data_IF_388346909473
#
_entry.id   IF_388346909473
#
_cell.length_a   1.000
_cell.length_b   1.000
_cell.length_c   1.000
_cell.angle_alpha   90.00
_cell.angle_beta   90.00
_cell.angle_gamma   90.00
#
_symmetry.space_group_name_H-M   'P 1'
#
loop_
_entity.id
_entity.type
_entity.pdbx_description
1 polymer ?
#
# COMPACT_ATOMS: atom_id res chain seq x y z
N UNK A 1 27.49 21.82 38.52
CA UNK A 1 26.25 21.63 37.27
C UNK A 1 25.70 20.28 37.30
N UNK A 2 25.49 19.96 37.68
CA UNK A 2 24.33 18.42 37.76
C UNK A 2 23.05 18.63 36.60
N UNK A 3 22.81 17.13 35.97
CA UNK A 3 21.39 17.11 35.57
C UNK A 3 20.68 18.06 34.40
N UNK A 4 21.05 17.60 33.10
CA UNK A 4 20.54 17.75 32.14
C UNK A 4 20.66 16.66 31.07
N UNK A 5 20.39 15.67 31.54
CA UNK A 5 20.28 14.24 30.70
C UNK A 5 18.92 13.93 30.81
N UNK A 6 17.66 14.29 32.22
CA UNK A 6 16.70 13.22 32.20
C UNK A 6 15.05 13.84 31.77
N UNK A 7 15.67 14.80 30.50
CA UNK A 7 14.37 15.63 29.39
C UNK A 7 14.48 14.30 28.30
N UNK A 8 15.64 13.55 27.92
CA UNK A 8 14.97 13.12 26.82
C UNK A 8 14.98 11.63 27.16
N UNK A 9 14.91 10.70 28.27
CA UNK A 9 14.56 9.89 28.15
C UNK A 9 12.99 9.65 28.71
N UNK A 10 12.62 11.06 29.30
CA UNK A 10 10.96 11.19 29.70
C UNK A 10 10.40 11.09 28.29
N UNK A 11 10.84 11.58 27.09
CA UNK A 11 9.77 11.71 26.39
C UNK A 11 9.28 10.11 25.53
N UNK A 12 10.51 9.21 25.87
CA UNK A 12 10.45 7.89 24.93
C UNK A 12 9.18 7.12 25.84
N UNK A 13 8.21 7.25 26.92
CA UNK A 13 7.61 6.56 28.13
C UNK A 13 6.04 6.79 27.82
N UNK A 14 5.66 7.63 27.10
CA UNK A 14 4.46 8.03 26.65
C UNK A 14 3.90 7.51 25.25
N UNK A 15 4.31 6.13 25.52
CA UNK A 15 3.66 5.32 23.97
C UNK A 15 2.65 5.00 25.04
N UNK A 16 1.27 4.96 25.09
CA UNK A 16 0.06 4.92 25.38
C UNK A 16 -0.46 4.41 24.14
N UNK A 17 -0.94 3.29 24.78
CA UNK A 17 -1.83 2.43 23.26
C UNK A 17 -2.92 3.23 22.41
N UNK A 18 -2.32 3.72 21.94
CA UNK A 18 -3.23 4.44 20.58
C UNK A 18 -3.39 3.00 19.73
N UNK A 19 -4.14 2.26 19.72
CA UNK A 19 -5.00 1.77 18.78
C UNK A 19 -5.77 2.37 17.81
N UNK A 20 -4.73 3.36 17.04
CA UNK A 20 -5.40 3.95 15.72
C UNK A 20 -4.31 3.42 14.57
N UNK A 21 -3.59 1.95 14.57
CA UNK A 21 -3.54 1.87 12.92
C UNK A 21 -4.62 1.13 12.50
N UNK A 22 -4.96 2.69 11.45
CA UNK A 22 -6.26 2.07 10.18
C UNK A 22 -5.07 1.38 9.13
N UNK A 23 -5.44 0.32 9.83
CA UNK A 23 -5.05 -0.91 8.46
C UNK A 23 -5.69 -0.95 7.19
N UNK A 24 -4.75 -1.14 6.56
CA UNK A 24 -5.25 -0.35 4.63
C UNK A 24 -6.66 -1.05 4.09
N UNK A 25 -6.73 -2.85 4.53
CA UNK A 25 -7.91 -3.62 4.06
C UNK A 25 -8.05 -4.35 4.56
N UNK A 26 -9.40 -5.57 4.15
CA UNK A 26 -9.41 -6.64 5.02
C UNK A 26 -9.05 -8.18 4.02
N UNK A 27 -9.50 -9.30 4.66
CA UNK A 27 -9.49 -10.57 4.02
C UNK A 27 -11.23 -11.13 4.51
N UNK A 28 -11.79 -11.28 3.51
CA UNK A 28 -13.92 -11.80 4.15
C UNK A 28 -13.33 -13.15 3.00
N UNK A 29 -14.51 -14.15 3.54
CA UNK A 29 -14.50 -14.91 3.32
C UNK A 29 -15.90 -15.85 3.58
N UNK A 30 -16.65 -16.98 2.47
CA UNK A 30 -17.46 -18.09 3.21
C UNK A 30 -16.92 -19.37 3.25
N UNK A 31 -17.11 -19.99 4.20
CA UNK A 31 -17.12 -21.45 4.47
C UNK A 31 -18.53 -22.13 4.06
N UNK A 32 -17.82 -22.77 3.10
CA UNK A 32 -19.00 -23.79 2.43
C UNK A 32 -18.77 -25.27 2.61
N UNK A 33 -19.54 -26.72 2.82
CA UNK A 33 -19.24 -27.80 2.46
C UNK A 33 -19.06 -28.26 0.76
N UNK A 34 -19.14 -29.55 0.65
CA UNK A 34 -19.25 -30.56 -0.95
C UNK A 34 -20.38 -30.39 -0.79
N UNK A 35 -21.73 -29.80 -0.38
CA UNK A 35 -22.80 -29.97 -0.89
C UNK A 35 -23.38 -28.88 -1.07
N UNK A 36 -22.60 -27.52 -1.10
CA UNK A 36 -22.58 -26.23 -1.00
C UNK A 36 -23.54 -25.51 0.38
N UNK A 37 -23.73 -26.53 1.35
CA UNK A 37 -24.27 -26.00 2.87
C UNK A 37 -23.00 -24.76 3.20
N UNK A 38 -23.55 -23.97 4.35
CA UNK A 38 -23.15 -23.15 5.09
C UNK A 38 -22.16 -23.81 6.26
N UNK A 39 -21.18 -23.51 6.89
CA UNK A 39 -20.48 -24.33 7.52
C UNK A 39 -20.12 -23.04 8.76
N UNK A 40 -20.86 -23.72 9.88
CA UNK A 40 -21.17 -21.90 10.74
C UNK A 40 -19.81 -22.80 11.96
N UNK A 41 -19.39 -21.76 13.01
CA UNK A 41 -18.86 -21.86 13.71
C UNK A 41 -17.10 -22.33 13.45
N UNK A 42 -17.09 -22.45 12.15
CA UNK A 42 -15.56 -23.14 11.76
C UNK A 42 -14.53 -21.83 12.44
N UNK A 43 -13.30 -22.47 12.72
CA UNK A 43 -12.16 -21.44 12.88
C UNK A 43 -11.57 -21.15 11.93
N UNK A 44 -11.45 -19.71 11.74
CA UNK A 44 -10.31 -19.45 10.35
C UNK A 44 -9.36 -18.89 11.31
N UNK A 45 -8.25 -19.00 10.41
CA UNK A 45 -6.98 -18.46 11.34
C UNK A 45 -6.23 -17.89 9.69
N UNK A 46 -6.32 -16.70 10.07
CA UNK A 46 -4.73 -16.39 8.59
C UNK A 46 -3.88 -15.91 9.44
N UNK A 47 -2.62 -15.95 8.44
CA UNK A 47 -1.39 -15.77 8.97
C UNK A 47 -0.46 -14.84 7.96
N UNK A 48 0.51 -13.82 8.10
CA UNK A 48 0.64 -12.72 7.40
C UNK A 48 2.46 -13.61 7.32
N UNK A 49 2.27 -13.89 5.70
CA UNK A 49 3.65 -14.97 5.80
C UNK A 49 4.85 -14.79 5.49
N UNK A 50 5.20 -13.02 5.53
CA UNK A 50 6.22 -12.31 5.74
C UNK A 50 6.53 -12.22 7.09
N UNK A 51 5.91 -11.81 7.88
CA UNK A 51 5.79 -11.34 9.38
C UNK A 51 5.30 -12.51 10.54
N UNK A 52 4.54 -13.74 9.83
CA UNK A 52 4.44 -14.91 10.71
C UNK A 52 2.69 -14.03 11.86
N UNK A 53 2.43 -12.82 11.94
CA UNK A 53 1.45 -12.75 12.93
C UNK A 53 0.72 -13.16 11.98
N UNK A 54 -0.35 -13.73 12.83
CA UNK A 54 -1.67 -14.37 13.26
C UNK A 54 -3.07 -13.85 14.04
N UNK A 55 -3.95 -14.17 13.05
CA UNK A 55 -5.26 -13.44 13.64
C UNK A 55 -6.44 -14.68 13.05
N UNK A 56 -6.96 -14.60 14.36
CA UNK A 56 -8.20 -15.96 14.44
C UNK A 56 -9.75 -15.21 14.33
N UNK A 57 -10.45 -15.74 13.69
CA UNK A 57 -12.12 -15.11 13.89
C UNK A 57 -13.02 -16.65 13.53
N UNK A 58 -14.33 -16.51 13.70
CA UNK A 58 -14.94 -17.84 13.50
C UNK A 58 -15.94 -17.08 12.41
N UNK A 59 -16.38 -18.61 11.67
CA UNK A 59 -17.45 -18.20 10.83
C UNK A 59 -18.83 -17.98 11.28
N UNK A 60 -19.64 -17.14 10.62
CA UNK A 60 -21.06 -17.16 11.76
C UNK A 60 -22.13 -17.77 11.06
N UNK A 61 -23.46 -17.89 11.39
CA UNK A 61 -24.74 -18.82 10.89
C UNK A 61 -24.86 -18.62 9.67
N UNK A 62 -24.36 -17.78 8.79
CA UNK A 62 -24.10 -17.86 7.20
C UNK A 62 -22.95 -18.37 6.97
N UNK A 63 -22.00 -18.98 7.70
CA UNK A 63 -21.35 -19.66 6.85
C UNK A 63 -19.81 -18.23 6.92
N UNK A 64 -20.17 -16.75 7.09
CA UNK A 64 -19.53 -15.83 6.15
C UNK A 64 -18.54 -15.47 7.29
N UNK A 65 -17.18 -15.24 7.54
CA UNK A 65 -16.26 -14.21 8.00
C UNK A 65 -15.42 -13.21 7.51
N UNK A 66 -14.83 -12.27 8.76
CA UNK A 66 -14.18 -11.12 8.15
C UNK A 66 -12.78 -11.07 9.14
N UNK A 67 -12.24 -10.81 8.30
CA UNK A 67 -11.18 -10.03 9.54
C UNK A 67 -10.27 -8.53 9.07
N UNK A 68 -11.19 -7.63 9.67
CA UNK A 68 -10.66 -5.66 9.23
C UNK A 68 -9.24 -5.70 9.57
N UNK A 69 -9.46 -4.43 9.04
CA UNK A 69 -7.64 -3.71 9.37
C UNK A 69 -6.63 -4.61 9.49
N UNK A 70 -6.07 -5.18 8.41
CA UNK A 70 -4.78 -5.94 7.99
C UNK A 70 -3.75 -5.19 6.95
N UNK A 71 -2.67 -5.29 7.68
CA UNK A 71 -1.76 -4.78 6.62
C UNK A 71 -1.57 -5.38 4.66
N UNK A 72 -1.37 -4.51 3.84
CA UNK A 72 -1.07 -5.10 2.66
C UNK A 72 0.44 -5.84 2.80
N UNK A 73 -0.09 -7.46 1.89
CA UNK A 73 1.07 -8.56 2.40
C UNK A 73 0.36 -10.01 1.69
N UNK A 74 1.22 -11.23 1.60
CA UNK A 74 0.61 -12.32 1.66
C UNK A 74 0.10 -12.82 2.58
N UNK A 75 -0.92 -13.72 2.71
CA UNK A 75 -1.49 -14.22 3.57
C UNK A 75 -2.07 -15.86 3.29
N UNK A 76 -1.64 -16.31 4.25
CA UNK A 76 -2.11 -18.02 4.60
C UNK A 76 -3.35 -17.77 5.04
N UNK A 77 -4.77 -18.46 4.80
CA UNK A 77 -5.94 -18.56 5.30
C UNK A 77 -6.03 -19.80 5.81
N UNK A 78 -6.31 -20.72 7.08
CA UNK A 78 -6.17 -21.81 7.15
C UNK A 78 -8.01 -22.01 8.24
N UNK A 79 -8.26 -22.68 7.56
CA UNK A 79 -9.80 -23.12 8.37
C UNK A 79 -10.12 -24.76 8.93
N UNK A 80 -10.39 -24.57 9.83
CA UNK A 80 -10.77 -26.29 10.56
C UNK A 80 -12.33 -26.13 11.27
N UNK A 81 -12.97 -26.94 11.05
CA UNK A 81 -14.18 -27.38 11.94
C UNK A 81 -14.23 -29.03 12.08
N UNK A 82 -14.79 -29.24 13.21
CA UNK A 82 -14.80 -30.31 13.37
C UNK A 82 -15.47 -31.39 12.00
N UNK A 83 -15.58 -32.91 12.76
CA UNK A 83 -15.75 -34.12 11.17
C UNK A 83 -15.47 -33.06 9.54
N UNK A 84 -14.51 -32.49 9.76
CA UNK A 84 -13.73 -31.98 8.23
C UNK A 84 -12.16 -32.19 8.18
N UNK A 85 -11.72 -31.80 7.36
CA UNK A 85 -10.35 -31.91 6.88
C UNK A 85 -9.93 -30.30 7.09
N UNK A 86 -8.46 -29.98 7.59
CA UNK A 86 -7.85 -28.78 7.46
C UNK A 86 -7.77 -28.44 6.07
N UNK A 87 -8.08 -26.74 5.53
CA UNK A 87 -8.37 -26.85 4.32
C UNK A 87 -6.95 -24.98 4.51
N UNK A 88 -5.71 -24.79 3.92
CA UNK A 88 -5.27 -24.38 3.76
C UNK A 88 -4.92 -23.50 2.44
N UNK A 89 -5.36 -22.72 2.53
CA UNK A 89 -5.02 -21.53 1.53
C UNK A 89 -3.93 -20.79 1.27
N UNK A 90 -2.93 -20.52 0.06
CA UNK A 90 -1.97 -20.02 0.72
C UNK A 90 -1.74 -19.02 -0.45
N UNK A 91 -0.60 -17.76 -0.15
CA UNK A 91 -0.30 -16.94 -1.15
C UNK A 91 -1.18 -15.95 -1.52
N UNK A 92 -2.12 -15.87 -0.50
CA UNK A 92 -3.11 -14.74 -0.94
C UNK A 92 -3.01 -13.64 -1.23
N UNK A 93 -2.51 -12.39 -2.08
CA UNK A 93 -2.44 -11.34 -1.99
C UNK A 93 -3.07 -10.65 -1.88
N UNK A 94 -3.12 -9.78 -0.38
CA UNK A 94 -4.04 -8.55 0.42
C UNK A 94 -3.03 -7.41 -0.36
N UNK A 95 -4.28 -6.36 -0.70
CA UNK A 95 -3.49 -4.73 -1.53
C UNK A 95 -4.16 -3.73 -0.75
N UNK A 96 -3.52 -2.69 -0.65
CA UNK A 96 -4.11 -1.63 -0.17
C UNK A 96 -5.77 -1.36 -0.38
N UNK A 97 -6.47 -1.13 0.47
CA UNK A 97 -7.72 -0.71 0.16
C UNK A 97 -8.76 -1.90 -0.85
N UNK A 98 -7.94 -3.13 -0.95
CA UNK A 98 -8.94 -3.87 -1.73
C UNK A 98 -9.09 -5.07 -0.84
N UNK A 99 -10.18 -5.08 -0.65
CA UNK A 99 -10.77 -6.12 -0.02
C UNK A 99 -10.74 -7.71 -0.88
N UNK A 100 -10.02 -8.23 0.11
CA UNK A 100 -9.43 -9.85 -0.56
C UNK A 100 -10.53 -10.99 -0.12
N UNK A 101 -11.37 -11.77 -1.24
CA UNK A 101 -12.22 -12.58 -1.38
C UNK A 101 -11.73 -14.43 -0.74
N UNK A 102 -11.79 -14.78 0.03
CA UNK A 102 -10.84 -15.91 0.51
C UNK A 102 -12.39 -16.94 0.81
N UNK A 103 -13.13 -17.67 0.19
CA UNK A 103 -14.19 -18.87 -0.42
C UNK A 103 -13.41 -19.94 -0.15
N UNK A 104 -14.14 -21.15 1.35
CA UNK A 104 -13.17 -22.17 1.36
C UNK A 104 -14.42 -23.14 1.64
N UNK A 105 -14.19 -24.41 0.59
CA UNK A 105 -15.14 -25.58 0.56
C UNK A 105 -14.32 -26.62 1.42
N UNK A 106 -15.03 -26.68 2.44
CA UNK A 106 -14.66 -27.89 3.49
C UNK A 106 -14.83 -29.46 2.92
N UNK A 107 -13.66 -30.70 3.50
CA UNK A 107 -13.91 -32.05 2.91
C UNK A 107 -14.15 -32.37 4.22
N UNK A 108 -15.56 -33.24 3.97
CA UNK A 108 -15.78 -34.78 4.98
C UNK A 108 -14.35 -35.32 5.76
N UNK A 109 -13.96 -35.11 7.03
CA UNK A 109 -12.70 -36.00 7.12
C UNK A 109 -12.10 -35.84 8.25
N UNK A 110 -11.03 -36.45 8.64
CA UNK A 110 -10.60 -36.06 10.17
C UNK A 110 -9.65 -34.74 10.14
N UNK A 111 -9.40 -34.06 11.58
CA UNK A 111 -8.38 -32.90 11.44
C UNK A 111 -7.42 -32.99 10.89
N UNK A 112 -6.44 -33.98 10.96
CA UNK A 112 -5.07 -34.39 10.37
C UNK A 112 -5.02 -34.01 8.82
N UNK A 113 -6.10 -34.29 8.06
CA UNK A 113 -5.55 -34.36 6.36
C UNK A 113 -5.74 -32.59 6.53
N UNK A 114 -4.46 -32.17 5.71
CA UNK A 114 -4.53 -30.63 5.44
C UNK A 114 -4.54 -30.65 4.09
N UNK A 115 -5.20 -29.51 2.92
CA UNK A 115 -5.66 -29.64 1.54
C UNK A 115 -4.93 -28.59 1.47
N UNK A 116 -3.78 -28.29 0.74
CA UNK A 116 -3.45 -27.10 0.20
C UNK A 116 -3.69 -26.46 -0.95
N UNK A 117 -4.07 -25.68 -0.96
CA UNK A 117 -4.51 -24.49 -2.31
C UNK A 117 -3.64 -22.97 -2.30
N UNK A 118 -3.19 -23.24 -3.79
CA UNK A 118 -2.54 -22.09 -3.91
C UNK A 118 -3.51 -21.40 -4.23
N UNK A 119 -3.11 -19.88 -4.17
CA UNK A 119 -4.07 -18.91 -4.81
C UNK A 119 -3.42 -18.13 -6.06
N UNK A 120 -4.31 -18.38 -7.45
CA UNK A 120 -3.74 -17.50 -8.25
C UNK A 120 -4.58 -16.35 -8.22
N UNK A 121 -3.48 -15.24 -7.87
CA UNK A 121 -4.02 -13.91 -8.32
C UNK A 121 -4.73 -13.21 -9.03
N UNK A 122 -5.92 -13.26 -8.86
CA UNK A 122 -6.71 -12.41 -9.86
C UNK A 122 -7.35 -10.99 -9.64
N UNK A 123 -6.59 -10.46 -10.65
CA UNK A 123 -6.56 -8.73 -10.54
C UNK A 123 -7.89 -8.17 -11.46
N UNK A 124 -8.84 -9.29 -10.93
CA UNK A 124 -10.29 -8.72 -10.73
C UNK A 124 -10.67 -8.55 -9.56
N UNK A 125 -11.14 -6.98 -9.24
CA UNK A 125 -12.36 -6.74 -8.31
C UNK A 125 -13.39 -7.20 -8.03
N UNK A 126 -13.72 -8.20 -8.22
CA UNK A 126 -15.23 -8.71 -7.82
C UNK A 126 -16.25 -7.79 -6.16
N UNK A 127 -15.32 -6.84 -5.41
CA UNK A 127 -16.28 -6.44 -4.44
C UNK A 127 -17.27 -4.96 -4.76
N UNK A 128 -16.19 -4.46 -5.56
CA UNK A 128 -17.62 -3.49 -6.01
C UNK A 128 -16.94 -2.68 -6.89
N UNK A 129 -17.75 -1.80 -7.72
CA UNK A 129 -17.83 -1.11 -9.45
C UNK A 129 -17.10 0.11 -8.82
N UNK A 130 -15.44 0.00 -9.02
CA UNK A 130 -14.83 1.05 -8.91
C UNK A 130 -14.03 0.59 -10.11
N UNK A 131 -13.74 1.91 -10.84
CA UNK A 131 -12.68 2.11 -11.60
C UNK A 131 -11.42 2.44 -11.22
N UNK A 132 -10.10 1.35 -10.67
CA UNK A 132 -9.08 1.65 -10.08
C UNK A 132 -7.48 0.68 -10.59
N UNK A 133 -6.72 1.13 -9.99
CA UNK A 133 -5.77 0.50 -10.09
C UNK A 133 -4.41 0.45 -9.28
N UNK A 134 -3.77 -0.67 -8.86
CA UNK A 134 -3.03 -1.00 -8.05
C UNK A 134 -1.30 -0.75 -8.80
N UNK A 135 -0.84 -0.02 -8.49
CA UNK A 135 0.81 0.00 -8.34
C UNK A 135 1.49 -0.55 -7.41
N UNK A 136 2.53 -1.62 -7.88
CA UNK A 136 3.17 -2.35 -7.18
C UNK A 136 4.21 -1.75 -6.86
N UNK A 137 5.01 -2.84 -5.54
CA UNK A 137 6.68 -1.90 -5.10
C UNK A 137 7.21 -2.52 -6.55
N UNK A 138 6.87 -3.35 -7.48
CA UNK A 138 7.81 -3.67 -8.85
C UNK A 138 7.50 -2.82 -9.51
N UNK A 139 6.45 -2.18 -9.95
CA UNK A 139 6.13 -1.24 -10.86
C UNK A 139 6.56 0.68 -10.57
N UNK A 140 6.39 0.86 -8.35
CA UNK A 140 7.10 1.58 -8.24
C UNK A 140 8.31 1.85 -7.69
N UNK A 141 9.35 0.88 -8.54
CA UNK A 141 10.91 0.83 -8.54
C UNK A 141 11.70 0.91 -9.67
N UNK A 142 10.36 0.08 -11.03
CA UNK A 142 11.18 -0.35 -11.87
C UNK A 142 10.45 1.61 -13.17
N UNK A 143 9.31 1.64 -12.49
CA UNK A 143 8.82 2.25 -13.72
C UNK A 143 10.11 3.40 -14.13
N UNK A 144 10.17 4.54 -15.42
CA UNK A 144 10.57 5.41 -15.29
C UNK A 144 10.04 6.91 -14.37
N UNK A 145 10.97 7.56 -13.38
CA UNK A 145 10.47 7.69 -12.29
C UNK A 145 11.33 9.19 -12.50
N UNK A 146 10.62 10.55 -12.78
CA UNK A 146 11.93 11.82 -12.96
C UNK A 146 11.48 12.45 -11.51
N UNK A 147 12.18 12.72 -10.66
CA UNK A 147 12.39 13.03 -9.54
C UNK A 147 12.61 12.11 -8.06
N UNK A 148 12.09 10.66 -8.71
CA UNK A 148 11.82 9.63 -7.78
C UNK A 148 10.34 9.47 -7.00
N UNK A 149 9.99 10.54 -7.69
CA UNK A 149 8.23 10.48 -6.80
C UNK A 149 7.00 9.52 -7.13
N UNK A 150 7.04 8.45 -6.92
CA UNK A 150 6.49 7.28 -7.26
C UNK A 150 4.97 7.60 -7.82
N UNK A 151 4.17 8.57 -6.92
CA UNK A 151 3.10 9.27 -7.24
C UNK A 151 2.86 10.01 -8.74
N UNK A 152 4.14 10.09 -9.01
CA UNK A 152 3.87 10.23 -11.30
C UNK A 152 3.38 9.65 -11.83
N UNK A 153 3.38 8.11 -11.41
CA UNK A 153 2.72 7.16 -11.99
C UNK A 153 1.43 6.80 -11.78
N UNK A 154 0.70 7.86 -11.45
CA UNK A 154 -0.94 8.13 -11.61
C UNK A 154 -1.43 8.45 -12.71
N UNK A 155 -0.21 9.13 -13.56
CA UNK A 155 -0.48 9.87 -15.39
C UNK A 155 -0.73 8.13 -15.94
N UNK A 156 -0.07 7.21 -15.37
CA UNK A 156 -1.04 5.94 -16.09
C UNK A 156 -2.35 5.31 -16.32
N UNK A 157 -2.80 5.84 -15.20
CA UNK A 157 -3.89 5.22 -14.94
C UNK A 157 -5.52 6.02 -16.13
N UNK A 158 -6.82 5.12 -15.92
CA UNK A 158 -7.54 5.46 -17.13
C UNK A 158 -8.19 6.75 -16.36
N UNK A 159 -8.16 7.77 -17.70
CA UNK A 159 -8.97 8.79 -17.23
C UNK A 159 -8.30 10.24 -16.69
N UNK A 160 -6.94 9.97 -16.51
CA UNK A 160 -5.93 10.53 -15.92
C UNK A 160 -5.39 11.53 -17.09
N UNK A 161 -5.36 12.55 -16.81
CA UNK A 161 -4.46 13.88 -17.68
C UNK A 161 -3.76 14.44 -17.00
N UNK A 162 -2.29 14.92 -16.93
CA UNK A 162 -1.47 16.10 -16.53
C UNK A 162 -1.50 17.35 -17.39
N UNK A 163 -1.76 18.32 -17.08
CA UNK A 163 -1.85 19.79 -17.71
C UNK A 163 -0.04 20.23 -17.52
N UNK A 164 0.39 20.84 -18.26
CA UNK A 164 1.98 21.19 -17.67
C UNK A 164 1.95 22.63 -16.76
N UNK A 165 3.00 22.44 -16.29
CA UNK A 165 3.09 23.64 -14.84
C UNK A 165 2.84 24.97 -15.20
N UNK A 166 3.31 25.39 -16.47
CA UNK A 166 3.21 27.09 -17.11
C UNK A 166 2.18 27.23 -17.45
N UNK A 167 0.82 26.40 -17.47
CA UNK A 167 -0.65 26.79 -17.58
C UNK A 167 -1.50 26.83 -16.42
N UNK A 168 -2.50 27.87 -16.70
CA UNK A 168 -3.29 28.25 -15.63
C UNK A 168 -4.46 27.14 -15.59
N UNK A 169 -5.28 26.23 -14.87
CA UNK A 169 -4.80 24.42 -14.30
C UNK A 169 -4.13 23.66 -14.69
N UNK A 170 -2.94 24.07 -13.95
CA UNK A 170 -1.88 23.27 -14.40
C UNK A 170 -2.25 22.06 -13.09
N UNK A 171 -1.12 20.58 -13.58
CA UNK A 171 -1.62 19.40 -12.45
C UNK A 171 -2.44 18.56 -13.04
N UNK A 172 -2.65 17.50 -12.16
CA UNK A 172 -3.53 16.53 -12.69
C UNK A 172 -4.52 16.64 -12.72
N UNK A 173 -5.54 16.22 -13.34
CA UNK A 173 -7.38 16.35 -13.57
C UNK A 173 -7.62 14.51 -14.13
N UNK A 174 -8.72 14.08 -13.72
CA UNK A 174 -9.18 12.95 -13.43
C UNK A 174 -10.51 12.96 -13.74
N UNK A 175 -10.88 12.65 -14.84
CA UNK A 175 -12.42 12.48 -15.76
C UNK A 175 -12.74 13.99 -15.80
N UNK A 176 -12.19 14.87 -15.83
CA UNK A 176 -12.44 16.05 -16.17
C UNK A 176 -12.54 17.14 -14.62
N UNK A 177 -12.31 16.15 -13.41
CA UNK A 177 -11.86 16.92 -12.13
C UNK A 177 -11.07 18.35 -12.40
N UNK A 178 -11.07 18.73 -10.97
CA UNK A 178 -10.02 19.71 -10.76
C UNK A 178 -8.91 19.30 -10.28
N UNK A 179 -7.58 20.03 -10.95
CA UNK A 179 -6.52 20.02 -10.59
C UNK A 179 -6.08 19.30 -9.11
N UNK A 180 -7.28 19.60 -7.89
CA UNK A 180 -7.02 19.98 -6.39
C UNK A 180 -7.73 19.65 -5.67
N UNK A 181 -8.70 18.18 -6.29
CA UNK A 181 -9.76 17.31 -5.63
C UNK A 181 -9.41 16.18 -5.90
N UNK A 182 -8.58 16.10 -5.36
CA UNK A 182 -7.90 14.22 -5.05
C UNK A 182 -7.76 14.34 -3.52
N UNK A 183 -7.77 12.72 -3.34
CA UNK A 183 -8.01 12.68 -1.87
C UNK A 183 -6.90 11.74 -1.70
N UNK A 184 -5.42 11.95 -1.16
CA UNK A 184 -4.13 11.04 -0.78
C UNK A 184 -4.42 10.67 0.72
N UNK A 185 -4.12 9.66 1.29
CA UNK A 185 -4.31 8.90 2.13
C UNK A 185 -2.85 8.06 2.32
N UNK A 186 -2.34 8.17 2.98
CA UNK A 186 -0.69 7.15 4.14
C UNK A 186 -1.50 5.81 4.43
N UNK A 187 -1.41 5.18 4.88
CA UNK A 187 -1.56 4.08 5.69
C UNK A 187 -2.69 4.47 6.76
N UNK A 188 -3.60 5.04 5.80
CA UNK A 188 -5.69 5.43 6.45
C UNK A 188 -5.55 7.25 6.72
N UNK A 189 -4.53 7.54 6.50
CA UNK A 189 -4.31 9.39 7.31
C UNK A 189 -4.48 9.87 6.03
N UNK A 190 -5.28 10.88 6.71
CA UNK A 190 -5.28 11.94 5.68
C UNK A 190 -4.04 12.84 5.31
N UNK A 191 -3.35 12.63 3.99
CA UNK A 191 -1.84 13.16 3.68
C UNK A 191 -2.23 14.75 2.63
N UNK A 192 -3.36 14.94 2.20
CA UNK A 192 -3.95 16.24 1.64
C UNK A 192 -3.06 17.59 2.65
N UNK A 193 -2.25 18.35 1.46
CA UNK A 193 -2.02 19.94 1.45
C UNK A 193 -3.13 20.57 1.79
N UNK A 194 -3.94 21.08 3.05
CA UNK A 194 -4.86 21.68 3.41
C UNK A 194 -5.20 23.33 1.99
N UNK A 195 -4.00 23.47 1.35
CA UNK A 195 -4.03 24.73 0.67
C UNK A 195 -4.47 24.39 -0.78
N UNK A 196 -3.25 23.19 -1.02
CA UNK A 196 -3.34 23.15 -2.68
C UNK A 196 -2.74 21.42 -2.45
N UNK A 197 -4.44 21.00 -2.81
CA UNK A 197 -4.13 19.23 -2.71
C UNK A 197 -3.64 18.67 -3.81
N UNK A 198 -2.55 18.01 -4.29
CA UNK A 198 -2.13 17.56 -5.36
C UNK A 198 -1.55 16.41 -4.81
N UNK A 199 -1.86 14.87 -5.54
CA UNK A 199 -0.84 13.75 -5.25
C UNK A 199 0.34 13.68 -5.40
N UNK A 200 1.03 14.74 -6.98
CA UNK A 200 2.44 14.62 -6.82
C UNK A 200 2.79 15.46 -6.23
N UNK A 201 2.61 16.49 -4.91
CA UNK A 201 2.94 17.90 -4.52
C UNK A 201 2.82 17.22 -3.39
N UNK A 202 2.82 16.18 -2.62
CA UNK A 202 2.45 16.06 -1.53
C UNK A 202 3.95 16.02 -0.32
N UNK A 203 3.60 16.83 1.02
CA UNK A 203 4.15 16.90 1.92
C UNK A 203 5.12 16.04 2.52
N UNK A 204 4.49 14.86 2.44
CA UNK A 204 5.42 13.53 3.20
C UNK A 204 6.45 13.04 2.73
N UNK A 205 7.03 13.50 1.33
CA UNK A 205 8.09 12.86 0.55
C UNK A 205 8.44 11.18 0.80
N UNK A 206 7.13 10.88 -0.13
CA UNK A 206 7.66 9.79 -0.49
C UNK A 206 8.26 9.52 -1.54
N UNK A 207 9.05 7.97 -1.40
CA UNK A 207 9.66 7.51 -2.43
C UNK A 207 9.76 5.78 -3.07
N UNK A 208 10.49 5.93 -4.03
CA UNK A 208 9.87 4.31 -4.46
C UNK A 208 10.38 3.41 -3.60
N UNK A 209 11.33 3.75 -2.73
CA UNK A 209 12.19 2.93 -1.43
C UNK A 209 11.05 2.71 -0.32
N UNK A 210 9.91 3.75 0.32
CA UNK A 210 9.11 3.76 1.33
C UNK A 210 7.90 3.43 0.69
N UNK A 211 7.40 3.45 -0.56
CA UNK A 211 6.25 2.77 -0.84
C UNK A 211 6.12 1.34 -0.98
N UNK A 212 5.04 0.64 -0.34
CA UNK A 212 5.00 -0.60 -0.92
C UNK A 212 4.23 -0.76 -2.40
N UNK A 213 2.74 -0.12 -2.18
CA UNK A 213 2.38 0.39 -3.23
C UNK A 213 1.21 1.45 -2.85
N UNK A 214 0.34 1.87 -3.91
CA UNK A 214 -0.63 2.24 -3.88
C UNK A 214 -1.95 2.38 -5.20
N UNK A 215 -3.01 2.15 -4.67
CA UNK A 215 -4.20 2.28 -5.27
C UNK A 215 -4.66 3.73 -5.85
N UNK A 216 -5.22 3.48 -6.97
CA UNK A 216 -5.78 4.57 -7.23
C UNK A 216 -7.59 4.27 -7.99
N UNK A 217 -8.31 5.00 -6.99
CA UNK A 217 -9.88 4.67 -7.57
C UNK A 217 -9.92 6.18 -8.52
N UNK A 218 -10.19 5.97 -9.86
CA UNK A 218 -10.55 6.70 -10.66
C UNK A 218 -12.25 7.28 -10.91
N UNK A 219 -12.63 6.26 -11.02
CA UNK A 219 -14.11 6.42 -10.75
C UNK A 219 -14.74 5.53 -9.57
N UNK A 220 -15.91 5.76 -9.38
CA UNK A 220 -16.78 5.26 -8.40
C UNK A 220 -16.31 4.87 -7.32
N UNK A 221 -15.87 5.71 -6.68
CA UNK A 221 -15.23 6.06 -5.14
C UNK A 221 -16.66 5.76 -4.19
N UNK A 222 -16.21 5.15 -3.18
CA UNK A 222 -17.34 4.71 -2.08
C UNK A 222 -17.76 5.62 -1.18
N UNK A 223 -18.77 5.76 -0.03
CA UNK A 223 -18.59 6.30 1.13
C UNK A 223 -17.80 7.06 1.65
N UNK A 224 -16.47 5.55 2.05
CA UNK A 224 -15.78 5.63 2.77
C UNK A 224 -14.02 6.02 2.20
N UNK A 225 -14.25 6.57 0.67
CA UNK A 225 -13.18 6.91 0.48
C UNK A 225 -13.68 8.82 -0.10
N UNK A 226 -14.56 9.49 0.39
CA UNK A 226 -14.76 10.72 0.33
C UNK A 226 -14.27 11.84 0.10
N UNK A 227 -14.79 13.03 0.42
CA UNK A 227 -13.74 14.23 0.54
C UNK A 227 -14.14 14.81 -1.07
N UNK A 228 -13.68 14.33 -1.78
CA UNK A 228 -13.17 14.90 -3.25
C UNK A 228 -13.82 13.90 -4.59
N UNK A 229 -13.93 14.99 -5.76
CA UNK A 229 -14.30 14.47 -6.68
C UNK A 229 -13.63 13.78 -7.94
N UNK A 230 -12.31 13.77 -7.81
CA UNK A 230 -11.35 13.57 -8.92
C UNK A 230 -10.34 12.18 -7.99
N UNK A 231 -8.95 11.71 -8.44
CA UNK A 231 -8.78 10.59 -7.79
C UNK A 231 -8.63 10.51 -6.43
N UNK A 232 -9.07 8.89 -5.52
CA UNK A 232 -8.74 8.64 -4.61
C UNK A 232 -7.50 7.91 -4.68
N UNK A 233 -6.55 8.34 -3.53
CA UNK A 233 -5.15 7.64 -3.89
C UNK A 233 -4.57 7.37 -2.77
N UNK A 234 -4.81 5.79 -2.29
CA UNK A 234 -4.56 5.38 -1.33
C UNK A 234 -2.85 4.58 -1.32
N UNK A 235 -1.91 5.22 -0.22
CA UNK A 235 -0.58 4.50 -0.42
C UNK A 235 -0.44 3.69 1.07
N UNK A 236 0.47 2.80 0.47
CA UNK A 236 0.76 1.21 1.72
C UNK A 236 2.02 1.57 1.63
N UNK A 237 2.72 2.38 2.89
CA UNK A 237 4.15 2.53 3.34
C UNK A 237 4.37 1.11 3.44
N UNK A 238 5.67 0.87 3.48
CA UNK A 238 6.60 -0.55 3.82
C UNK A 238 6.83 -0.69 5.10
N UNK A 239 6.69 -2.10 5.67
CA UNK A 239 6.68 -2.68 6.93
C UNK A 239 7.60 -3.63 7.09
N UNK A 240 8.41 -3.86 8.29
CA UNK A 240 9.28 -4.59 8.38
C UNK A 240 8.68 -6.42 8.76
N UNK A 241 9.63 -6.89 8.08
CA UNK A 241 9.45 -8.45 8.36
C UNK A 241 10.63 -9.52 9.22
N UNK A 242 10.07 -10.81 9.35
CA UNK A 242 10.98 -11.65 10.05
C UNK A 242 12.44 -11.79 9.49
N UNK A 243 12.45 -11.20 8.25
CA UNK A 243 14.04 -11.00 7.47
C UNK A 243 14.38 -10.03 7.44
N UNK A 244 15.92 -9.45 8.02
CA UNK A 244 16.32 -8.19 7.61
C UNK A 244 16.68 -7.88 6.14
N UNK A 245 16.36 -7.02 5.68
CA UNK A 245 16.47 -6.81 4.37
C UNK A 245 16.77 -4.77 4.34
N UNK A 246 16.87 -4.41 3.47
CA UNK A 246 17.30 -3.31 3.26
C UNK A 246 18.46 -2.86 2.13
N UNK A 247 17.58 -1.63 1.13
CA UNK A 247 18.58 -1.17 0.16
C UNK A 247 19.15 0.32 0.05
N UNK A 248 20.33 0.31 -0.59
CA UNK A 248 21.16 1.47 -0.86
C UNK A 248 21.14 1.96 -1.89
N UNK A 249 21.11 3.09 -2.23
CA UNK A 249 20.69 4.24 -3.65
C UNK A 249 21.56 5.08 -3.82
N UNK A 250 21.64 5.34 -4.78
CA UNK A 250 22.06 6.53 -5.26
C UNK A 250 21.73 6.75 -6.94
N UNK A 251 21.20 7.90 -7.02
CA UNK A 251 21.06 8.50 -8.62
C UNK A 251 21.61 9.99 -8.76
N UNK A 252 21.76 10.17 -10.12
CA UNK A 252 22.28 11.39 -10.36
C UNK A 252 21.65 11.81 -12.04
N UNK A 253 20.88 13.16 -12.08
CA UNK A 253 20.77 13.98 -13.17
C UNK A 253 21.61 15.06 -13.45
N UNK A 254 22.51 14.61 -14.13
CA UNK A 254 23.53 16.15 -14.76
C UNK A 254 22.97 16.66 -15.82
N UNK A 255 23.30 18.01 -16.19
CA UNK A 255 23.70 18.59 -17.62
C UNK A 255 24.56 18.45 -18.45
N UNK A 256 25.60 17.35 -17.85
CA UNK A 256 26.22 16.88 -19.02
C UNK A 256 25.45 15.51 -19.81
N UNK A 257 23.81 15.02 -19.85
CA UNK A 257 23.66 14.26 -19.78
C UNK A 257 21.97 14.62 -20.25
N UNK A 258 21.62 15.36 -20.61
CA UNK A 258 20.30 15.84 -20.67
C UNK A 258 20.69 16.81 -21.96
N UNK A 259 19.46 16.26 -22.70
CA UNK A 259 19.52 17.39 -24.09
C UNK A 259 19.15 18.74 -23.63
N UNK A 260 19.04 20.14 -24.39
CA UNK A 260 18.14 21.16 -24.28
C UNK A 260 17.22 21.17 -24.95
N UNK A 261 16.10 22.06 -24.07
CA UNK A 261 15.02 22.29 -24.78
C UNK A 261 14.89 22.85 -26.18
N UNK A 262 13.70 22.36 -27.16
CA UNK A 262 13.42 22.68 -28.37
C UNK A 262 13.65 24.45 -28.65
N UNK A 263 12.90 24.96 -27.85
CA UNK A 263 12.67 25.96 -27.91
C UNK A 263 13.60 27.43 -27.40
N UNK A 264 14.64 26.70 -26.44
CA UNK A 264 15.81 26.98 -26.06
C UNK A 264 16.82 27.40 -27.16
N UNK A 265 17.06 26.30 -27.90
CA UNK A 265 17.51 26.21 -29.04
C UNK A 265 16.85 26.97 -30.20
N UNK A 266 16.00 26.59 -30.08
CA UNK A 266 15.77 27.97 -31.40
C UNK A 266 15.64 29.44 -30.92
N UNK A 267 15.88 30.35 -29.58
CA UNK A 267 16.05 31.29 -29.36
C UNK A 267 17.38 31.60 -29.12
N UNK A 268 18.36 30.69 -29.16
CA UNK A 268 19.54 30.93 -28.88
C UNK A 268 19.79 30.63 -27.23
N UNK A 269 18.64 30.30 -26.44
CA UNK A 269 19.56 30.05 -24.87
C UNK A 269 19.85 28.97 -24.78
N UNK A 270 20.93 28.76 -23.44
CA UNK A 270 22.22 28.32 -23.42
C UNK A 270 20.96 26.72 -22.38
N UNK A 271 21.35 25.96 -22.63
CA UNK A 271 20.63 24.78 -21.58
C UNK A 271 20.71 25.12 -19.98
N UNK A 272 19.89 25.08 -19.01
CA UNK A 272 19.84 25.44 -17.77
C UNK A 272 20.79 24.38 -16.85
N UNK A 273 21.65 24.66 -15.66
CA UNK A 273 22.66 23.74 -15.14
C UNK A 273 21.72 23.65 -14.11
N UNK A 274 21.82 22.17 -14.22
CA UNK A 274 21.14 20.81 -13.52
C UNK A 274 22.50 19.49 -12.84
N UNK A 275 22.62 19.62 -11.82
CA UNK A 275 23.16 18.49 -11.17
C UNK A 275 22.97 18.17 -9.56
N UNK A 276 21.70 16.90 -9.93
CA UNK A 276 20.42 16.34 -9.00
C UNK A 276 21.28 15.25 -8.66
N UNK A 277 21.63 15.31 -7.63
CA UNK A 277 22.19 14.11 -6.15
C UNK A 277 20.69 13.58 -5.64
N UNK A 278 20.46 12.72 -5.74
CA UNK A 278 19.80 11.86 -4.61
C UNK A 278 20.33 10.20 -4.40
N UNK A 279 20.13 10.31 -3.17
CA UNK A 279 20.97 9.24 -2.29
C UNK A 279 20.22 9.11 -0.73
N UNK A 280 20.44 7.83 -0.22
CA UNK A 280 19.38 7.13 0.31
C UNK A 280 19.94 5.46 0.81
N UNK A 281 18.59 5.00 1.79
CA UNK A 281 18.66 4.10 1.83
C UNK A 281 17.20 3.51 3.09
N UNK A 282 17.30 2.59 2.66
CA UNK A 282 16.28 2.06 3.50
C UNK A 282 16.79 0.29 4.62
N UNK A 283 15.63 0.32 5.85
CA UNK A 283 16.15 -0.86 6.06
C UNK A 283 15.30 -1.42 7.23
N UNK A 284 15.20 -2.77 6.95
CA UNK A 284 13.34 -2.92 7.56
C UNK A 284 13.50 -4.73 8.41
N UNK A 285 12.82 -4.93 9.32
CA UNK A 285 13.28 -6.54 10.37
C UNK A 285 12.58 -6.42 11.34
N UNK A 286 12.87 -7.52 11.90
CA UNK A 286 12.02 -8.25 13.12
C UNK A 286 13.18 -7.68 14.18
N UNK A 287 12.12 -6.61 15.72
CA UNK A 287 12.74 -6.54 16.58
C UNK A 287 12.64 -8.22 17.50
N UNK A 288 11.31 -8.63 17.66
CA UNK A 288 10.94 -9.46 18.06
C UNK A 288 10.44 -10.35 16.81
N UNK A 289 10.84 -11.38 16.32
CA UNK A 289 10.35 -12.40 15.24
C UNK A 289 8.59 -12.80 15.57
N UNK A 290 7.86 -12.39 14.83
CA UNK A 290 6.36 -12.78 14.70
C UNK A 290 5.64 -11.82 15.39
N UNK A 291 6.23 -10.99 16.12
CA UNK A 291 5.56 -9.82 17.10
C UNK A 291 5.79 -8.53 16.84
N UNK A 292 7.34 -8.12 16.84
CA UNK A 292 7.19 -6.75 16.70
C UNK A 292 8.33 -6.25 15.43
N UNK A 293 8.24 -5.48 14.78
CA UNK A 293 8.86 -5.08 13.32
C UNK A 293 9.23 -3.43 13.81
N UNK A 294 10.02 -3.52 12.64
CA UNK A 294 10.86 -2.10 12.50
C UNK A 294 11.00 -1.60 10.75
N UNK A 295 10.99 -1.12 10.49
CA UNK A 295 10.95 -0.55 9.28
C UNK A 295 11.60 1.29 9.21
N UNK A 296 12.45 1.80 8.67
CA UNK A 296 12.93 3.37 8.37
C UNK A 296 13.18 3.30 6.92
N UNK A 297 13.82 4.60 6.84
CA UNK A 297 13.69 4.68 5.46
C UNK A 297 14.23 6.77 5.14
N UNK A 298 15.63 6.54 4.38
CA UNK A 298 16.42 7.98 4.94
C UNK A 298 16.31 8.41 2.68
N UNK A 299 15.88 9.69 2.74
CA UNK A 299 16.21 10.10 1.17
C UNK A 299 16.95 11.74 1.58
N UNK A 300 17.81 11.63 0.72
CA UNK A 300 18.86 13.32 0.95
C UNK A 300 18.98 13.75 -0.52
N UNK A 301 18.52 14.81 -1.05
CA UNK A 301 18.38 15.43 -2.21
C UNK A 301 19.59 16.66 -2.08
N UNK A 302 20.60 16.68 -2.98
CA UNK A 302 21.85 17.57 -3.19
C UNK A 302 21.51 18.14 -4.81
N UNK A 303 21.28 19.46 -4.55
CA UNK A 303 21.48 20.46 -5.58
C UNK A 303 22.49 21.23 -5.79
#
# INVERSE_FOLDING_TARGET
MKSRISGAVVLFLVLSTASAQVSTSRIEGTVIDKTNAVVADATVKITNEETGVSYETRSGSAGTWNIPSLTPGRYTVTVTHSGFQTISSQHNVLSVGVPLVVNTTLLVGGTTQIVEVESSYQRIETTNATVSDVMTTEQVKNLPLNGRNPLSLLTLEPGVTQRPTSASGSGTHVFGSRDRSHNVTIDGIDANESTVPNPQSNIQRLNPDNVQEFRTITLGATAEQGRNSGANVMIGTKSGTNAVHGDVFYFNRNTAYNANEWFNNYTGHDRPVLDLHQYGFDVGGPIIKNKTFFFGSYQGNKI
#
